data_IF_345224599078
#
_entry.id   IF_345224599078
#
_cell.length_a   1.000
_cell.length_b   1.000
_cell.length_c   1.000
_cell.angle_alpha   90.00
_cell.angle_beta   90.00
_cell.angle_gamma   90.00
#
_symmetry.space_group_name_H-M   'P 1'
#
loop_
_entity.id
_entity.type
_entity.pdbx_description
1 polymer ?
#
# COMPACT_ATOMS: atom_id res chain seq x y z
N UNK A 1 -7.13 9.65 -18.23
CA UNK A 1 -5.95 9.40 -18.20
C UNK A 1 -5.89 8.09 -17.59
N UNK A 2 -5.50 7.07 -18.36
CA UNK A 2 -5.63 5.69 -18.15
C UNK A 2 -4.06 5.43 -17.54
N UNK A 3 -4.61 4.59 -16.17
CA UNK A 3 -2.79 3.98 -15.54
C UNK A 3 -2.13 3.05 -16.46
N UNK A 4 -1.47 3.89 -16.62
CA UNK A 4 0.09 2.49 -17.04
C UNK A 4 0.92 2.19 -16.41
N UNK A 5 1.20 0.92 -16.78
CA UNK A 5 1.86 0.42 -15.56
C UNK A 5 3.51 1.19 -15.11
N UNK A 6 3.92 1.95 -15.60
CA UNK A 6 4.41 2.67 -15.01
C UNK A 6 4.13 3.78 -14.07
N UNK A 7 3.23 4.11 -13.73
CA UNK A 7 2.56 5.24 -12.88
C UNK A 7 1.96 4.18 -11.42
N UNK A 8 2.32 3.21 -11.40
CA UNK A 8 1.66 2.84 -9.85
C UNK A 8 2.79 3.61 -8.95
N UNK A 9 2.45 4.15 -8.30
CA UNK A 9 3.34 4.86 -6.90
C UNK A 9 2.58 4.22 -5.50
N UNK A 10 4.10 3.33 -5.22
CA UNK A 10 3.46 2.87 -4.07
C UNK A 10 3.95 3.80 -2.73
N UNK A 11 3.31 3.95 -1.74
CA UNK A 11 4.03 3.88 -0.70
C UNK A 11 4.12 3.23 0.71
N UNK A 12 4.76 3.14 1.49
CA UNK A 12 5.07 2.59 2.57
C UNK A 12 5.35 3.56 3.87
N UNK A 13 4.76 3.35 5.25
CA UNK A 13 4.44 3.99 6.18
C UNK A 13 5.24 3.24 7.31
N UNK A 14 6.28 3.29 8.04
CA UNK A 14 7.03 2.49 8.57
C UNK A 14 7.01 3.28 10.25
N UNK A 15 6.79 2.42 11.08
CA UNK A 15 6.72 3.04 12.45
C UNK A 15 7.21 2.21 13.32
N UNK A 16 8.72 2.54 13.96
CA UNK A 16 9.50 2.14 14.44
C UNK A 16 10.11 2.45 15.94
N UNK A 17 10.04 1.47 16.74
CA UNK A 17 10.38 1.70 17.84
C UNK A 17 12.03 1.23 18.46
N UNK A 18 12.93 2.07 18.40
CA UNK A 18 14.10 1.85 18.46
C UNK A 18 14.38 1.06 19.58
N UNK A 19 15.66 0.62 19.73
CA UNK A 19 16.64 -0.23 20.55
C UNK A 19 17.01 1.03 21.22
N UNK A 20 16.99 0.86 22.90
CA UNK A 20 18.13 2.21 22.77
C UNK A 20 19.63 2.33 23.38
N UNK A 21 19.88 1.10 22.65
CA UNK A 21 21.15 0.57 22.32
C UNK A 21 21.81 1.22 20.85
N UNK A 22 20.92 0.91 19.92
CA UNK A 22 21.19 0.99 18.79
C UNK A 22 21.72 2.77 18.32
N UNK A 23 20.51 3.98 19.52
CA UNK A 23 21.22 5.04 19.15
C UNK A 23 20.13 5.41 18.26
N UNK A 24 19.35 6.35 19.10
CA UNK A 24 18.13 6.76 18.01
C UNK A 24 18.55 8.21 17.21
N UNK A 25 19.24 8.80 17.15
CA UNK A 25 19.69 10.03 16.21
C UNK A 25 20.55 9.41 15.59
N UNK A 26 21.20 8.41 15.47
CA UNK A 26 21.58 7.42 14.78
C UNK A 26 20.77 7.06 13.47
N UNK A 27 19.82 6.44 14.00
CA UNK A 27 18.49 5.58 13.73
C UNK A 27 17.80 7.19 12.42
N UNK A 28 17.65 7.98 13.01
CA UNK A 28 16.79 9.05 12.56
C UNK A 28 17.83 9.59 10.88
N UNK A 29 19.35 9.61 11.61
CA UNK A 29 20.13 10.08 10.07
C UNK A 29 20.09 8.54 8.68
N UNK A 30 19.77 7.71 9.27
CA UNK A 30 19.85 6.00 8.50
C UNK A 30 18.12 6.55 7.21
N UNK A 31 17.34 6.52 8.33
CA UNK A 31 16.25 7.18 7.73
C UNK A 31 16.10 8.15 6.40
N UNK A 32 16.55 9.25 6.88
CA UNK A 32 17.12 10.06 5.99
C UNK A 32 17.95 9.91 4.54
N UNK A 33 18.75 9.03 4.94
CA UNK A 33 19.87 8.65 3.95
C UNK A 33 19.41 7.72 3.29
N UNK A 34 18.60 6.81 3.59
CA UNK A 34 17.51 6.26 3.08
C UNK A 34 16.12 6.44 1.99
N UNK A 35 16.57 7.68 2.15
CA UNK A 35 14.91 8.37 1.27
C UNK A 35 13.89 8.97 2.04
N UNK A 36 14.04 8.88 3.20
CA UNK A 36 12.35 9.05 4.12
C UNK A 36 12.07 10.56 3.95
N UNK A 37 10.59 10.29 2.88
CA UNK A 37 10.30 11.62 2.32
C UNK A 37 9.42 12.62 3.73
N UNK A 38 9.12 11.95 4.54
CA UNK A 38 8.14 12.15 5.97
C UNK A 38 9.13 11.67 6.78
N UNK A 39 9.50 12.08 7.87
CA UNK A 39 9.88 12.10 9.22
C UNK A 39 9.62 12.43 10.14
N UNK A 40 8.90 11.69 11.20
CA UNK A 40 8.54 11.99 12.79
C UNK A 40 9.20 11.04 13.38
N UNK A 41 9.27 11.81 14.20
CA UNK A 41 10.40 11.25 15.82
C UNK A 41 10.11 11.75 17.28
N UNK A 42 9.65 10.83 18.12
CA UNK A 42 9.52 11.32 19.84
C UNK A 42 10.74 10.50 20.38
N UNK A 43 11.89 11.45 20.92
CA UNK A 43 12.75 10.72 21.34
C UNK A 43 12.52 10.32 22.77
N UNK A 44 11.15 10.66 23.42
CA UNK A 44 11.15 10.42 25.06
C UNK A 44 10.14 8.90 24.51
N UNK A 45 9.46 8.30 23.75
CA UNK A 45 9.21 7.02 23.57
C UNK A 45 10.10 6.06 22.63
N UNK A 46 11.16 6.80 22.06
CA UNK A 46 12.19 6.13 20.91
C UNK A 46 11.32 5.74 19.74
N UNK A 47 10.48 6.66 19.39
CA UNK A 47 9.68 6.26 18.25
C UNK A 47 9.88 6.80 16.88
N UNK A 48 10.17 6.58 15.78
CA UNK A 48 10.07 7.16 14.67
C UNK A 48 9.15 6.59 13.25
N UNK A 49 8.15 7.73 13.07
CA UNK A 49 7.45 7.21 12.02
C UNK A 49 7.96 7.73 10.62
N UNK A 50 8.15 6.67 9.90
CA UNK A 50 9.10 7.48 8.20
C UNK A 50 8.05 7.04 7.24
N UNK A 51 7.70 7.57 5.87
CA UNK A 51 7.13 7.51 5.17
C UNK A 51 7.95 7.46 3.69
N UNK A 52 7.73 6.69 2.82
CA UNK A 52 8.20 6.53 1.28
C UNK A 52 7.64 6.35 0.26
N UNK A 53 8.17 6.79 -0.92
CA UNK A 53 7.20 6.39 -2.18
C UNK A 53 8.07 6.30 -2.99
N UNK A 54 7.32 5.94 -3.93
CA UNK A 54 8.19 5.50 -4.92
C UNK A 54 7.71 4.44 -6.19
N UNK A 55 8.37 3.73 -7.22
CA UNK A 55 8.65 2.82 -7.78
C UNK A 55 8.73 1.25 -7.09
N UNK A 56 8.19 0.57 -7.30
CA UNK A 56 8.49 -0.77 -7.22
C UNK A 56 9.70 -1.30 -6.15
N UNK A 57 10.73 -0.97 -7.43
CA UNK A 57 12.33 -0.80 -7.22
C UNK A 57 12.86 0.26 -6.33
N UNK A 58 12.45 1.51 -6.47
CA UNK A 58 12.89 2.36 -5.40
C UNK A 58 12.68 2.20 -4.05
N UNK A 59 11.41 1.39 -3.96
CA UNK A 59 10.60 1.07 -2.68
C UNK A 59 11.14 -0.44 -1.78
N UNK A 60 11.80 -1.06 -2.96
CA UNK A 60 12.50 -2.40 -2.36
C UNK A 60 13.39 -1.78 -2.06
N UNK A 61 14.54 -1.09 -2.62
CA UNK A 61 15.82 -0.53 -2.38
C UNK A 61 16.08 0.41 -0.72
N UNK A 62 14.80 1.44 -0.38
CA UNK A 62 14.73 2.14 0.64
C UNK A 62 14.59 0.71 1.86
N UNK A 63 13.20 -0.33 1.56
CA UNK A 63 13.52 -1.38 2.22
C UNK A 63 14.40 -2.53 2.81
N UNK A 64 15.88 -2.27 2.02
CA UNK A 64 16.80 -3.15 2.14
C UNK A 64 17.67 -2.15 2.91
N UNK A 65 17.38 -0.48 2.94
CA UNK A 65 18.60 0.60 3.20
C UNK A 65 18.16 0.61 4.78
N UNK A 66 17.31 0.23 5.18
CA UNK A 66 16.57 0.23 6.46
C UNK A 66 16.72 -1.03 7.49
N UNK A 67 16.76 -2.01 6.80
CA UNK A 67 16.53 -3.52 6.78
C UNK A 67 17.85 -3.73 8.37
N UNK A 68 19.16 -2.61 8.36
CA UNK A 68 20.18 -3.33 9.22
C UNK A 68 19.36 -2.60 10.48
N UNK A 69 18.81 -1.49 10.83
CA UNK A 69 18.15 -0.99 12.21
C UNK A 69 17.24 -1.59 12.94
N UNK A 70 17.96 -1.86 14.03
CA UNK A 70 17.67 -2.64 15.42
C UNK A 70 16.04 -1.91 15.61
N UNK A 71 15.08 -2.73 15.96
CA UNK A 71 14.04 -1.81 16.28
C UNK A 71 12.85 -2.72 16.18
N UNK A 72 12.02 -2.64 16.85
CA UNK A 72 10.70 -3.20 17.23
C UNK A 72 9.70 -2.08 15.83
N UNK A 73 9.14 -2.75 14.90
CA UNK A 73 8.15 -1.92 13.85
C UNK A 73 6.93 -2.63 13.16
N UNK A 74 6.02 -1.41 12.96
CA UNK A 74 5.08 -1.60 12.59
C UNK A 74 4.90 -0.82 10.79
N UNK A 75 4.62 -1.37 9.70
CA UNK A 75 4.77 -1.28 8.27
C UNK A 75 3.37 -1.13 7.56
N UNK A 76 2.90 -0.01 7.39
CA UNK A 76 1.32 -0.01 6.52
C UNK A 76 2.13 0.29 4.88
N UNK A 77 1.92 -0.75 4.40
CA UNK A 77 1.68 -0.82 2.28
C UNK A 77 0.74 -0.13 2.03
N UNK A 78 0.78 0.97 0.87
CA UNK A 78 -0.52 0.80 0.52
C UNK A 78 0.07 0.80 -1.63
N UNK A 79 -0.81 1.10 -2.33
CA UNK A 79 -0.44 1.93 -3.58
C UNK A 79 -1.69 2.88 -3.84
N UNK A 80 -0.95 4.02 -4.49
CA UNK A 80 -2.45 4.90 -4.97
C UNK A 80 -2.50 4.41 -6.52
N UNK A 81 -4.12 4.53 -6.78
CA UNK A 81 -4.65 4.70 -7.92
C UNK A 81 -5.11 5.78 -8.61
N UNK A 82 -5.53 5.67 -10.02
CA UNK A 82 -6.60 6.59 -10.50
C UNK A 82 -7.20 6.42 -11.38
N UNK A 83 -8.36 6.31 -10.95
CA UNK A 83 -9.39 5.60 -11.29
C UNK A 83 -11.00 6.54 -11.77
N UNK A 84 -10.90 6.55 -13.22
CA UNK A 84 -12.06 6.99 -13.39
C UNK A 84 -13.53 7.05 -13.38
N UNK A 85 -13.49 5.96 -12.82
CA UNK A 85 -14.77 5.50 -12.81
C UNK A 85 -14.60 4.09 -11.89
N UNK A 86 -15.40 3.95 -10.46
CA UNK A 86 -15.84 3.12 -9.82
C UNK A 86 -16.35 1.68 -10.44
N UNK A 87 -17.21 1.88 -11.09
CA UNK A 87 -17.80 0.94 -12.34
C UNK A 87 -16.91 -0.26 -13.13
N UNK A 88 -15.81 0.15 -13.06
CA UNK A 88 -14.50 -0.51 -13.60
C UNK A 88 -14.18 -1.47 -12.01
N UNK A 89 -13.94 -1.52 -11.29
CA UNK A 89 -13.47 -1.91 -10.18
C UNK A 89 -14.57 -3.62 -10.29
N UNK A 90 -16.40 -3.19 -10.01
CA UNK A 90 -17.32 -4.08 -10.09
C UNK A 90 -16.87 -5.22 -11.68
N UNK A 91 -16.81 -4.48 -13.06
CA UNK A 91 -16.42 -5.33 -14.05
C UNK A 91 -15.14 -6.06 -13.96
N UNK A 92 -14.31 -5.84 -13.22
CA UNK A 92 -13.39 -6.30 -13.02
C UNK A 92 -12.96 -7.50 -11.72
N UNK A 93 -14.30 -7.97 -11.44
CA UNK A 93 -14.64 -9.17 -9.78
C UNK A 93 -14.81 -8.42 -8.78
N UNK A 94 -14.61 -7.11 -8.11
CA UNK A 94 -14.39 -7.00 -7.08
C UNK A 94 -15.70 -6.87 -6.21
N UNK A 95 -15.89 -7.00 -5.47
CA UNK A 95 -17.56 -6.57 -4.40
C UNK A 95 -17.31 -5.24 -4.04
N UNK A 96 -18.53 -4.15 -4.23
CA UNK A 96 -19.19 -2.79 -3.19
C UNK A 96 -18.73 -3.49 -1.76
N UNK A 97 -17.97 -2.93 -0.68
CA UNK A 97 -17.87 -3.33 0.66
C UNK A 97 -18.79 -2.18 1.44
N UNK A 98 -18.63 -2.49 2.70
CA UNK A 98 -19.36 -1.61 3.60
C UNK A 98 -19.25 0.02 3.20
N UNK A 99 -19.56 0.75 3.70
CA UNK A 99 -18.90 1.75 3.75
C UNK A 99 -18.18 2.16 4.76
N UNK A 100 -16.65 3.00 4.27
CA UNK A 100 -15.52 3.07 4.84
C UNK A 100 -15.51 4.26 4.91
N UNK A 101 -14.25 5.30 5.73
CA UNK A 101 -13.82 6.88 6.11
C UNK A 101 -14.56 7.56 4.73
N UNK A 102 -15.37 8.76 5.09
CA UNK A 102 -16.19 9.13 4.52
C UNK A 102 -17.63 8.99 3.91
N UNK A 103 -17.82 7.59 4.34
CA UNK A 103 -19.26 7.18 3.95
C UNK A 103 -19.17 6.99 2.52
N UNK A 104 -17.76 6.78 1.96
CA UNK A 104 -17.95 6.23 0.23
C UNK A 104 -18.06 4.66 0.78
N UNK A 105 -17.92 3.83 -0.33
CA UNK A 105 -18.04 2.47 -0.46
C UNK A 105 -16.36 2.54 -0.74
N UNK A 106 -16.22 1.09 -0.39
CA UNK A 106 -14.54 0.59 -0.61
C UNK A 106 -15.05 -0.70 -1.41
N UNK A 107 -14.29 -1.34 -2.12
CA UNK A 107 -14.43 -2.31 -2.90
C UNK A 107 -13.41 -3.04 -2.86
N UNK A 108 -13.79 -4.58 -2.73
CA UNK A 108 -12.47 -5.77 -2.06
C UNK A 108 -12.81 -6.97 -3.26
N UNK A 109 -11.57 -7.80 -3.36
CA UNK A 109 -11.29 -8.89 -3.89
C UNK A 109 -10.44 -9.80 -3.10
N UNK A 110 -11.16 -11.05 -2.94
CA UNK A 110 -10.78 -11.89 -2.16
C UNK A 110 -9.87 -12.79 -3.40
N UNK A 111 -8.11 -12.35 -2.79
CA UNK A 111 -6.72 -13.43 -3.39
C UNK A 111 -6.12 -14.63 -2.19
N UNK A 112 -5.54 -15.40 -3.04
CA UNK A 112 -4.86 -16.55 -1.84
C UNK A 112 -4.85 -16.23 -1.29
N UNK A 113 -4.18 -15.05 -0.55
CA UNK A 113 -2.91 -14.39 0.41
C UNK A 113 -4.28 -13.33 1.29
N UNK A 114 -5.26 -13.52 1.31
CA UNK A 114 -6.53 -12.57 1.71
C UNK A 114 -7.63 -11.50 1.19
N UNK A 115 -7.26 -10.87 1.30
CA UNK A 115 -8.04 -9.44 0.43
C UNK A 115 -7.21 -8.61 -0.50
N UNK A 116 -7.49 -8.20 -1.76
CA UNK A 116 -6.79 -6.47 -2.07
C UNK A 116 -8.28 -5.77 -2.06
N UNK A 117 -8.02 -4.86 -1.08
CA UNK A 117 -8.99 -3.51 -0.79
C UNK A 117 -8.74 -2.63 -1.31
N UNK A 118 -9.26 -1.45 -1.62
CA UNK A 118 -9.63 -0.40 -3.03
C UNK A 118 -10.54 0.53 -2.24
N UNK A 119 -9.89 1.65 -1.50
CA UNK A 119 -10.82 2.38 -0.72
C UNK A 119 -10.26 3.63 -1.17
N UNK A 120 -11.82 4.45 -1.12
CA UNK A 120 -11.78 6.14 -2.17
C UNK A 120 -11.66 6.95 -1.48
N UNK A 121 -9.81 7.62 -1.88
CA UNK A 121 -10.05 8.71 -0.90
C UNK A 121 -11.05 10.37 -0.73
N UNK A 122 -10.34 10.99 0.03
CA UNK A 122 -11.73 12.56 -0.14
C UNK A 122 -11.53 13.21 -1.67
N UNK A 123 -9.89 12.94 -2.26
CA UNK A 123 -9.64 13.66 -3.75
C UNK A 123 -10.60 12.47 -4.78
N UNK A 124 -11.20 13.01 -5.57
CA UNK A 124 -11.81 12.57 -6.36
C UNK A 124 -11.07 11.49 -7.53
N UNK A 125 -12.10 10.31 -7.70
CA UNK A 125 -10.89 9.41 -8.84
C UNK A 125 -9.58 8.65 -7.98
N UNK A 126 -9.57 9.16 -7.11
CA UNK A 126 -7.81 8.84 -6.48
C UNK A 126 -8.46 7.95 -5.27
N UNK A 127 -7.56 6.40 -5.59
CA UNK A 127 -8.20 5.51 -4.16
C UNK A 127 -6.45 5.10 -4.08
N UNK A 128 -6.57 4.21 -2.51
CA UNK A 128 -5.92 3.47 -2.39
C UNK A 128 -6.12 2.24 -2.05
N UNK A 129 -5.23 1.26 -2.58
CA UNK A 129 -5.15 -0.23 -2.65
C UNK A 129 -4.21 -0.60 -1.59
N UNK A 130 -4.80 -1.44 -0.18
CA UNK A 130 -3.95 -2.23 0.32
C UNK A 130 -3.92 -3.68 -0.12
N UNK A 131 -3.48 -5.14 0.76
CA UNK A 131 -4.05 -6.29 0.71
C UNK A 131 -4.08 -6.27 2.82
N UNK A 132 -5.18 -7.05 2.93
CA UNK A 132 -5.62 -7.22 3.79
C UNK A 132 -5.21 -8.66 4.46
N UNK A 133 -4.76 -8.98 5.21
CA UNK A 133 -4.16 -11.12 5.55
C UNK A 133 -5.23 -10.83 6.85
N UNK A 134 -6.58 -10.94 6.06
CA UNK A 134 -7.44 -11.75 7.49
C UNK A 134 -8.42 -12.35 6.22
N UNK A 135 -9.04 -13.79 7.28
CA UNK A 135 -9.55 -14.71 6.52
C UNK A 135 -11.18 -14.02 6.03
N UNK A 136 -11.51 -13.13 6.96
CA UNK A 136 -12.87 -12.21 6.69
C UNK A 136 -12.85 -11.14 6.80
N UNK A 137 -13.20 -10.18 5.75
CA UNK A 137 -12.94 -8.31 5.75
C UNK A 137 -14.31 -8.18 6.58
N UNK A 138 -14.37 -7.72 7.90
CA UNK A 138 -15.54 -7.41 8.65
C UNK A 138 -15.08 -5.88 9.01
N UNK A 139 -16.26 -5.16 8.55
CA UNK A 139 -15.92 -3.43 9.11
C UNK A 139 -16.56 -3.76 10.64
N UNK A 140 -15.89 -2.48 11.45
CA UNK A 140 -14.53 -1.33 10.57
C UNK A 140 -13.09 -2.17 10.15
N UNK A 141 -12.84 -1.67 9.14
CA UNK A 141 -11.66 -2.28 8.66
C UNK A 141 -10.34 -1.87 9.72
N UNK A 142 -9.70 -2.60 10.16
CA UNK A 142 -8.86 -2.01 11.28
C UNK A 142 -7.39 -1.78 10.84
N UNK A 143 -5.90 -1.26 11.29
CA UNK A 143 -5.17 -1.60 10.75
C UNK A 143 -4.27 -2.55 10.98
N UNK A 144 -4.32 -3.11 11.81
CA UNK A 144 -4.10 -4.73 12.76
C UNK A 144 -4.80 -5.72 11.44
N UNK A 145 -5.18 -5.36 9.99
CA UNK A 145 -5.57 -5.98 9.39
C UNK A 145 -4.74 -5.84 7.86
N UNK A 146 -3.92 -5.27 7.83
CA UNK A 146 -3.24 -4.69 6.23
C UNK A 146 -1.49 -4.52 6.95
N UNK A 147 -1.74 -3.82 8.48
CA UNK A 147 -0.10 -3.78 8.67
C UNK A 147 0.71 -5.00 9.01
N UNK A 148 1.98 -4.78 8.86
CA UNK A 148 3.01 -6.11 8.99
C UNK A 148 3.69 -5.97 10.75
N UNK A 149 3.68 -6.64 11.41
CA UNK A 149 4.32 -6.23 12.54
C UNK A 149 5.72 -7.26 13.05
N UNK A 150 6.83 -6.75 13.70
CA UNK A 150 8.42 -7.54 13.81
C UNK A 150 9.02 -6.72 14.04
N UNK A 151 10.11 -7.42 14.13
CA UNK A 151 11.18 -6.79 14.12
C UNK A 151 12.05 -6.59 12.61
N UNK A 152 11.99 -5.09 12.40
CA UNK A 152 12.64 -4.24 11.55
C UNK A 152 12.98 -5.22 9.97
N UNK A 153 13.79 -5.75 10.22
CA UNK A 153 14.57 -6.83 9.44
C UNK A 153 13.60 -7.74 8.82
N UNK A 154 12.49 -8.49 9.41
CA UNK A 154 11.47 -9.60 9.33
C UNK A 154 10.50 -8.60 8.73
N UNK A 155 10.27 -7.28 8.97
CA UNK A 155 9.02 -6.82 8.42
C UNK A 155 9.60 -6.09 7.64
N UNK A 156 10.43 -5.55 6.71
CA UNK A 156 10.86 -5.45 5.32
C UNK A 156 11.37 -6.35 4.24
N UNK A 157 11.72 -7.90 4.77
CA UNK A 157 11.33 -8.84 4.16
C UNK A 157 9.73 -9.57 3.68
N UNK A 158 9.13 -9.08 4.56
CA UNK A 158 7.46 -9.90 4.49
C UNK A 158 6.98 -8.54 3.76
N UNK A 159 7.20 -7.30 3.42
CA UNK A 159 6.63 -6.16 3.19
C UNK A 159 7.00 -6.30 1.93
N UNK A 160 8.49 -6.98 1.16
CA UNK A 160 8.84 -7.03 -0.23
C UNK A 160 7.59 -8.53 -0.44
N UNK A 161 7.52 -9.24 -0.09
CA UNK A 161 6.83 -9.94 -0.19
C UNK A 161 5.25 -9.72 -0.94
N UNK A 162 4.53 -9.16 0.14
CA UNK A 162 3.28 -8.39 -0.20
C UNK A 162 3.46 -7.00 -1.00
N UNK A 163 4.28 -6.59 -1.41
CA UNK A 163 4.54 -5.36 -2.40
C UNK A 163 4.58 -6.48 -3.73
N UNK A 164 5.07 -7.84 -4.22
CA UNK A 164 4.99 -8.43 -5.47
C UNK A 164 3.55 -9.13 -5.23
N UNK A 165 3.26 -9.37 -4.60
CA UNK A 165 1.49 -9.73 -4.24
C UNK A 165 0.58 -8.74 -5.12
N UNK A 166 0.81 -6.55 -4.13
CA UNK A 166 0.06 -5.86 -4.57
C UNK A 166 0.68 -5.72 -5.76
N UNK A 167 1.67 -6.10 -6.59
CA UNK A 167 2.07 -5.50 -7.50
C UNK A 167 1.38 -6.12 -9.15
N UNK A 168 1.73 -7.52 -8.26
CA UNK A 168 0.80 -8.81 -9.66
C UNK A 168 -0.61 -8.08 -9.56
N UNK A 169 -1.38 -8.41 -8.80
CA UNK A 169 -2.76 -7.91 -8.62
C UNK A 169 -3.47 -6.68 -9.10
N UNK A 170 -2.42 -5.54 -9.20
CA UNK A 170 -2.72 -4.19 -9.39
C UNK A 170 -2.17 -4.49 -11.17
N UNK A 171 -1.53 -4.97 -11.40
CA UNK A 171 -1.66 -5.12 -13.10
C UNK A 171 -2.25 -6.25 -13.63
N UNK A 172 -2.22 -7.33 -12.76
CA UNK A 172 -4.11 -7.51 -13.38
C UNK A 172 -5.52 -7.02 -13.64
N UNK A 173 -5.59 -5.68 -12.45
CA UNK A 173 -6.96 -5.13 -12.66
C UNK A 173 -6.35 -3.99 -13.42
N UNK A 174 -5.34 -3.53 -13.50
CA UNK A 174 -4.91 -2.62 -15.06
C UNK A 174 -5.22 -2.99 -16.12
N UNK A 175 -4.76 -4.38 -16.24
CA UNK A 175 -4.83 -5.03 -17.71
C UNK A 175 -6.47 -5.36 -17.95
N UNK A 176 -7.22 -5.77 -17.21
CA UNK A 176 -8.79 -5.60 -16.96
C UNK A 176 -9.19 -4.69 -17.34
N UNK A 177 -8.73 -3.27 -17.12
CA UNK A 177 -9.99 -1.67 -16.95
C UNK A 177 -9.53 -1.51 -18.59
N UNK A 178 -8.10 -2.01 -19.22
CA UNK A 178 -7.89 -1.15 -20.61
C UNK A 178 -8.01 -2.29 -21.39
N UNK A 179 -8.59 -3.92 -21.13
CA UNK A 179 -9.88 -4.70 -21.93
C UNK A 179 -10.91 -3.85 -22.15
N UNK A 180 -11.84 -3.84 -20.86
CA UNK A 180 -12.95 -3.34 -20.74
C UNK A 180 -13.31 -1.53 -21.59
N UNK A 181 -11.99 -0.82 -21.86
CA UNK A 181 -11.79 0.24 -22.55
C UNK A 181 -12.11 0.43 -24.28
N UNK A 182 -11.40 -1.05 -24.91
CA UNK A 182 -11.35 -1.16 -25.20
C UNK A 182 -12.41 -2.31 -26.10
N UNK A 183 -13.32 -2.73 -25.65
CA UNK A 183 -13.90 -3.05 -26.45
C UNK A 183 -15.68 -2.33 -26.87
N UNK A 184 -15.47 -1.14 -25.62
CA UNK A 184 -16.60 0.42 -25.68
C UNK A 184 -16.13 0.97 -26.86
N UNK A 185 -14.64 0.80 -27.78
CA UNK A 185 -14.85 1.48 -28.83
C UNK A 185 -15.20 0.80 -29.91
N UNK A 186 -15.16 -0.25 -29.96
CA UNK A 186 -15.57 -1.67 -30.66
C UNK A 186 -17.00 -1.72 -31.10
N UNK A 187 -17.96 -1.57 -30.15
CA UNK A 187 -19.61 -1.41 -29.92
C UNK A 187 -20.35 -0.22 -30.49
N UNK A 188 -19.05 0.87 -30.83
CA UNK A 188 -19.85 2.56 -31.45
C UNK A 188 -19.37 2.31 -32.15
N UNK A 189 -18.87 1.57 -33.47
CA UNK A 189 -18.50 1.58 -35.10
C UNK A 189 -19.74 0.91 -35.70
N UNK A 190 -20.59 0.97 -35.33
CA UNK A 190 -22.01 0.05 -36.56
C UNK A 190 -23.39 0.72 -35.98
#
# INVERSE_FOLDING_TARGET
MLLHSKNLLYRISVYVTIDPEYGFVNTIRIFKKCGAEKLKSDSITLTIHAEFSGSYEQLSKFLDCIAEIRGSCGAELRALLKLADSSKLIKCGFVRGPRQLFGKNIFYRGIQEGFLVIEPTKKEQLYVARLYHVKRLLPPLQPSMYMVYGILSEVTIKVKDYMEVLARELNSLQKCIELQANVKLSSTTT
#
